data_IF_073550695174
#
_entry.id   IF_073550695174
#
_cell.length_a   1.000
_cell.length_b   1.000
_cell.length_c   1.000
_cell.angle_alpha   90.00
_cell.angle_beta   90.00
_cell.angle_gamma   90.00
#
_symmetry.space_group_name_H-M   'P 1'
#
loop_
_entity.id
_entity.type
_entity.pdbx_description
1 polymer ?
#
# COMPACT_ATOMS: atom_id res chain seq x y z
N UNK A 1 -9.43 -4.61 7.04
CA UNK A 1 -8.30 -5.52 6.70
C UNK A 1 -7.29 -4.18 6.43
N UNK A 2 -6.93 -3.98 5.61
CA UNK A 2 -6.00 -3.06 4.87
C UNK A 2 -5.97 -1.44 5.71
N UNK A 3 -6.99 -1.21 5.37
CA UNK A 3 -7.24 0.16 5.97
C UNK A 3 -6.95 0.19 7.84
N UNK A 4 -7.05 -1.32 8.03
CA UNK A 4 -6.83 -1.34 9.74
C UNK A 4 -5.47 -1.30 10.12
N UNK A 5 -4.49 -2.38 9.36
CA UNK A 5 -3.53 -1.59 8.80
C UNK A 5 -2.56 -0.63 8.83
N UNK A 6 -2.84 -0.02 8.20
CA UNK A 6 -2.33 1.44 7.79
C UNK A 6 -2.60 2.32 9.07
N UNK A 7 -4.09 2.47 9.93
CA UNK A 7 -3.98 2.92 11.00
C UNK A 7 -3.10 2.32 12.28
N UNK A 8 -2.69 1.25 12.46
CA UNK A 8 -1.98 0.57 13.45
C UNK A 8 -0.43 1.25 13.25
N UNK A 9 -0.19 1.08 11.83
CA UNK A 9 1.51 1.68 11.27
C UNK A 9 1.64 3.38 10.96
N UNK A 10 0.48 4.23 11.08
CA UNK A 10 0.54 5.39 11.20
C UNK A 10 0.29 5.78 12.64
N UNK A 11 0.03 4.72 13.52
CA UNK A 11 -0.40 5.55 14.43
C UNK A 11 -1.84 6.18 14.64
N UNK A 12 -2.13 6.71 13.47
CA UNK A 12 -3.58 7.44 12.61
C UNK A 12 -4.81 6.90 13.29
N UNK A 13 -5.32 6.64 14.07
CA UNK A 13 -7.02 6.44 14.86
C UNK A 13 -7.71 7.78 14.37
N UNK A 14 -7.44 8.61 13.50
CA UNK A 14 -8.59 8.97 12.50
C UNK A 14 -8.57 9.05 11.21
N UNK A 15 -7.49 7.94 10.84
CA UNK A 15 -7.78 7.56 9.10
C UNK A 15 -8.75 6.45 8.59
N UNK A 16 -10.08 7.06 7.97
CA UNK A 16 -11.11 6.68 7.82
C UNK A 16 -11.15 6.21 6.64
N UNK A 17 -10.44 6.65 5.38
CA UNK A 17 -10.50 5.90 3.89
C UNK A 17 -8.73 5.77 3.76
N UNK A 18 -7.61 5.18 3.87
CA UNK A 18 -6.22 4.65 3.18
C UNK A 18 -6.33 4.53 1.90
N UNK A 19 -7.49 4.25 1.30
CA UNK A 19 -7.72 3.54 0.10
C UNK A 19 -8.05 4.12 -1.19
N UNK A 20 -8.86 4.98 -0.96
CA UNK A 20 -9.20 6.56 -1.88
C UNK A 20 -7.82 6.53 -3.09
N UNK A 21 -8.13 6.41 -4.11
CA UNK A 21 -6.93 7.00 -5.65
C UNK A 21 -7.49 8.22 -5.44
N UNK A 22 -8.55 9.17 -5.02
CA UNK A 22 -9.11 10.27 -4.87
C UNK A 22 -8.09 11.30 -3.95
N UNK A 23 -6.77 11.66 -4.72
CA UNK A 23 -5.76 12.52 -3.68
C UNK A 23 -5.37 13.71 -4.23
N UNK A 24 -5.38 14.70 -3.04
CA UNK A 24 -3.96 15.92 -3.99
C UNK A 24 -2.91 15.97 -3.19
N UNK A 25 -1.82 16.61 -3.80
CA UNK A 25 -0.39 16.72 -2.84
C UNK A 25 -0.05 17.89 -3.60
N UNK A 26 1.01 18.29 -2.39
CA UNK A 26 1.46 19.72 -2.75
C UNK A 26 2.78 19.54 -3.34
N UNK A 27 2.97 20.70 -4.37
CA UNK A 27 4.10 20.40 -5.38
C UNK A 27 5.21 19.37 -4.61
N UNK A 28 5.63 19.87 -3.41
CA UNK A 28 6.94 18.83 -2.74
C UNK A 28 6.55 17.33 -2.22
N UNK A 29 5.09 17.62 -2.11
CA UNK A 29 4.96 16.20 -1.78
C UNK A 29 4.77 15.03 -2.69
N UNK A 30 4.38 15.63 -4.06
CA UNK A 30 3.87 14.65 -5.16
C UNK A 30 5.58 15.08 -6.22
N UNK A 31 6.65 15.55 -5.95
CA UNK A 31 8.08 15.16 -5.95
C UNK A 31 9.12 14.49 -4.93
N UNK A 32 8.60 14.52 -4.18
CA UNK A 32 9.42 13.06 -2.89
C UNK A 32 8.64 12.26 -2.69
N UNK A 33 7.26 12.14 -3.41
CA UNK A 33 6.32 10.31 -3.89
C UNK A 33 7.00 9.42 -4.22
N UNK A 34 7.23 8.04 -3.39
CA UNK A 34 7.91 6.77 -4.23
C UNK A 34 6.54 6.11 -4.00
N UNK A 35 7.03 5.55 -4.89
CA UNK A 35 6.10 4.18 -4.95
C UNK A 35 6.98 2.84 -5.15
N UNK A 36 6.86 2.26 -4.21
CA UNK A 36 7.91 0.79 -4.75
C UNK A 36 7.21 -0.20 -4.91
N UNK A 37 6.27 -0.30 -4.91
CA UNK A 37 5.42 -1.84 -5.41
C UNK A 37 3.91 -1.50 -5.96
N UNK A 38 3.85 -2.53 -6.92
CA UNK A 38 2.20 -2.81 -7.96
C UNK A 38 1.34 -2.49 -7.05
N UNK A 39 1.20 -3.02 -5.90
CA UNK A 39 -0.31 -3.04 -5.37
C UNK A 39 -0.26 -2.56 -4.21
N UNK A 40 -1.73 -1.50 -4.21
CA UNK A 40 -1.67 -0.42 -3.10
C UNK A 40 -1.12 0.46 -3.06
N UNK A 41 -0.72 0.97 -4.24
CA UNK A 41 -0.24 2.52 -4.53
C UNK A 41 -0.73 3.76 -3.31
N UNK A 42 -1.84 3.13 -3.37
CA UNK A 42 -2.54 4.71 -2.19
C UNK A 42 -1.74 4.37 -0.43
N UNK A 43 -1.74 3.51 -0.13
CA UNK A 43 -1.45 2.71 1.15
C UNK A 43 0.09 3.24 1.27
N UNK A 44 0.83 2.77 0.10
CA UNK A 44 2.37 2.85 0.28
C UNK A 44 2.66 4.33 0.61
N UNK A 45 1.78 5.01 -0.48
CA UNK A 45 1.90 6.28 -0.58
C UNK A 45 1.72 7.43 0.24
N UNK A 46 0.78 6.86 1.20
CA UNK A 46 0.17 7.33 2.20
C UNK A 46 1.33 7.05 3.37
N UNK A 47 2.19 6.18 3.82
CA UNK A 47 3.46 5.77 4.17
C UNK A 47 4.17 6.21 4.17
N UNK A 48 4.84 6.47 2.75
CA UNK A 48 5.78 7.07 2.33
C UNK A 48 5.91 8.23 3.06
N UNK A 49 5.17 9.57 2.31
CA UNK A 49 4.70 10.24 2.60
C UNK A 49 4.55 10.71 4.41
N UNK A 50 3.85 10.55 4.81
CA UNK A 50 3.96 10.07 6.40
C UNK A 50 5.24 10.05 7.15
N UNK A 51 5.98 9.32 6.62
CA UNK A 51 7.16 8.83 7.11
C UNK A 51 8.41 9.73 6.54
N UNK A 52 8.12 10.47 5.68
CA UNK A 52 8.72 11.69 4.95
C UNK A 52 8.40 13.13 5.96
N UNK A 53 7.38 12.86 7.19
CA UNK A 53 6.68 13.81 7.55
C UNK A 53 5.82 15.03 7.05
N UNK A 54 5.17 14.89 5.77
CA UNK A 54 4.13 15.30 5.36
C UNK A 54 3.16 15.45 6.46
N UNK A 55 2.16 16.61 6.24
CA UNK A 55 1.00 17.11 7.02
C UNK A 55 -0.36 15.78 5.61
N UNK A 56 -1.24 14.82 6.50
CA UNK A 56 -1.92 14.52 6.17
C UNK A 56 -3.66 14.76 6.81
N UNK A 57 -4.44 15.45 5.67
CA UNK A 57 -5.79 15.22 6.40
C UNK A 57 -6.88 15.08 5.04
N UNK A 58 -7.84 14.13 5.58
CA UNK A 58 -9.26 13.75 4.72
C UNK A 58 -10.13 14.42 4.43
N UNK A 59 -10.68 14.66 3.52
CA UNK A 59 -11.72 15.49 3.29
C UNK A 59 -12.80 14.42 2.60
N UNK A 60 -14.06 14.79 3.19
CA UNK A 60 -15.26 13.41 2.78
C UNK A 60 -15.85 13.60 1.82
N UNK A 61 -15.92 12.14 0.89
CA UNK A 61 -16.40 11.78 -0.57
C UNK A 61 -17.50 11.06 -0.36
N UNK A 62 -18.06 11.19 -1.06
CA UNK A 62 -19.84 10.61 -1.11
C UNK A 62 -19.22 9.04 -2.60
N UNK A 63 -19.28 8.22 -2.45
CA UNK A 63 -19.13 7.19 -3.69
C UNK A 63 -20.78 6.80 -3.85
N UNK A 64 -20.94 6.80 -5.58
CA UNK A 64 -21.72 6.42 -6.21
C UNK A 64 -21.61 5.14 -6.74
N UNK A 65 -22.61 4.16 -6.35
CA UNK A 65 -21.97 2.39 -6.72
C UNK A 65 -22.58 2.70 -8.34
N UNK A 66 -21.77 2.53 -9.15
CA UNK A 66 -22.13 1.92 -10.46
C UNK A 66 -23.07 1.10 -10.65
N UNK A 67 -24.00 1.26 -11.18
CA UNK A 67 -25.51 0.35 -11.23
C UNK A 67 -25.25 0.08 -12.82
N UNK A 68 -24.41 0.10 -14.02
CA UNK A 68 -24.34 -0.74 -15.18
C UNK A 68 -22.54 -0.80 -15.21
N UNK A 69 -22.28 -1.61 -16.29
CA UNK A 69 -21.10 -2.37 -16.22
C UNK A 69 -20.57 -3.61 -15.36
N UNK A 70 -19.96 -4.39 -16.21
CA UNK A 70 -19.23 -5.32 -15.57
C UNK A 70 -17.84 -5.03 -15.23
N UNK A 71 -17.55 -5.06 -13.95
CA UNK A 71 -15.95 -4.81 -12.88
C UNK A 71 -15.14 -5.90 -13.61
N UNK A 72 -14.36 -5.80 -14.32
CA UNK A 72 -12.93 -6.20 -14.96
C UNK A 72 -12.23 -6.78 -13.78
N UNK A 73 -12.16 -6.33 -12.96
CA UNK A 73 -12.01 -6.57 -11.71
C UNK A 73 -12.36 -7.60 -10.99
N UNK A 74 -12.21 -9.06 -11.38
CA UNK A 74 -13.22 -9.87 -10.84
C UNK A 74 -12.35 -10.54 -9.48
N UNK A 75 -13.34 -10.32 -8.47
CA UNK A 75 -12.91 -10.48 -7.52
C UNK A 75 -11.84 -11.97 -6.94
N UNK A 76 -12.53 -12.83 -7.33
CA UNK A 76 -11.44 -13.82 -7.20
C UNK A 76 -9.90 -14.04 -8.13
N UNK A 77 -10.20 -13.27 -9.33
CA UNK A 77 -8.81 -13.55 -9.72
C UNK A 77 -8.08 -12.36 -9.35
N UNK A 78 -8.47 -11.23 -8.52
CA UNK A 78 -7.30 -10.06 -7.81
C UNK A 78 -7.03 -10.90 -6.81
N UNK A 79 -7.70 -11.54 -5.89
CA UNK A 79 -7.14 -12.39 -4.63
C UNK A 79 -6.10 -13.16 -5.51
N UNK A 80 -5.94 -14.71 -5.84
CA UNK A 80 -5.60 -14.99 -6.21
C UNK A 80 -3.89 -14.18 -7.17
N UNK A 81 -3.47 -12.89 -7.34
CA UNK A 81 -2.67 -12.60 -7.65
C UNK A 81 -2.08 -11.45 -6.07
N UNK A 82 -3.30 -11.43 -5.47
CA UNK A 82 -2.37 -10.36 -4.07
C UNK A 82 -1.64 -11.58 -3.16
N UNK A 83 -2.82 -12.62 -3.18
CA UNK A 83 -2.21 -13.39 -1.57
C UNK A 83 -1.12 -13.57 -1.68
N UNK A 84 -0.55 -14.90 -2.78
CA UNK A 84 0.49 -15.17 -2.93
C UNK A 84 2.01 -14.34 -3.39
N UNK A 85 1.16 -12.75 -3.69
CA UNK A 85 2.87 -11.67 -3.69
C UNK A 85 3.40 -11.36 -2.10
N UNK A 86 1.89 -11.29 -1.51
CA UNK A 86 1.74 -10.33 0.04
C UNK A 86 2.34 -11.21 0.42
N UNK A 87 2.53 -13.16 0.58
CA UNK A 87 3.09 -13.55 1.13
C UNK A 87 4.29 -13.91 1.20
N UNK A 88 4.83 -13.74 -0.26
CA UNK A 88 6.16 -13.58 -0.18
C UNK A 88 7.13 -12.40 0.07
N UNK A 89 6.42 -11.36 0.17
CA UNK A 89 7.28 -10.21 0.86
C UNK A 89 7.07 -10.43 2.19
N UNK A 90 6.26 -11.47 3.20
CA UNK A 90 5.78 -11.17 4.46
C UNK A 90 7.17 -12.18 5.33
N UNK A 91 7.40 -13.46 3.80
CA UNK A 91 7.94 -14.84 4.23
C UNK A 91 9.19 -14.35 3.33
N UNK A 92 10.45 -13.64 2.66
CA UNK A 92 11.53 -14.08 2.10
C UNK A 92 11.85 -15.03 2.31
N UNK A 93 12.14 -15.50 1.65
CA UNK A 93 13.38 -17.20 1.50
C UNK A 93 14.79 -16.80 2.30
N UNK A 94 15.06 -17.13 3.47
CA UNK A 94 15.45 -17.27 4.73
C UNK A 94 16.78 -17.65 3.91
N UNK A 95 18.10 -15.76 3.77
CA UNK A 95 19.00 -15.93 2.95
C UNK A 95 20.04 -17.14 3.40
N UNK A 96 20.57 -17.69 2.66
CA UNK A 96 21.53 -19.16 3.17
C UNK A 96 22.64 -18.62 3.77
N UNK A 97 23.01 -19.03 5.19
CA UNK A 97 24.03 -18.88 5.47
C UNK A 97 25.30 -18.62 4.64
N UNK A 98 25.99 -17.63 4.64
CA UNK A 98 27.24 -17.84 3.36
C UNK A 98 28.26 -18.81 3.73
N UNK A 99 28.83 -19.42 2.78
CA UNK A 99 29.68 -20.62 2.79
C UNK A 99 30.74 -20.27 3.72
N UNK A 100 31.03 -21.18 4.55
CA UNK A 100 32.54 -20.76 5.17
C UNK A 100 33.68 -20.63 4.38
N UNK A 101 34.63 -19.42 4.01
CA UNK A 101 35.48 -19.53 3.44
C UNK A 101 36.51 -20.51 3.19
N UNK A 102 36.73 -21.31 2.03
CA UNK A 102 37.53 -22.84 1.70
C UNK A 102 39.06 -22.17 2.01
N UNK A 103 39.62 -22.62 3.79
CA UNK A 103 40.89 -22.65 3.77
C UNK A 103 41.37 -23.74 3.01
N UNK A 104 42.55 -22.89 2.20
CA UNK A 104 43.22 -23.74 1.33
C UNK A 104 44.09 -24.77 2.21
#
# INVERSE_FOLDING_TARGET
VLTTWVRWLTRRRDLTDGQSGFRAFSPRAAAEAEVVHDYNYAQVLTLDLLGKGFRYAEVPIRYSFRTSGTSFVRLGRYLRRVVPAVHRELNPPRAQPADPPIRI
#
